data_IF_329690448037
#
_entry.id   IF_329690448037
#
_cell.length_a   1.000
_cell.length_b   1.000
_cell.length_c   1.000
_cell.angle_alpha   90.00
_cell.angle_beta   90.00
_cell.angle_gamma   90.00
#
_symmetry.space_group_name_H-M   'P 1'
#
loop_
_entity.id
_entity.type
_entity.pdbx_description
1 polymer ?
#
# COMPACT_ATOMS: atom_id res chain seq x y z
N UNK A 1 -19.38 -28.72 11.16
CA UNK A 1 -19.37 -28.21 11.83
C UNK A 1 -19.82 -26.79 11.55
N UNK A 2 -20.87 -26.24 11.23
CA UNK A 2 -20.87 -24.23 10.80
C UNK A 2 -20.82 -24.09 12.20
N UNK A 3 -19.86 -22.64 12.30
CA UNK A 3 -19.59 -22.07 13.13
C UNK A 3 -20.32 -20.90 12.83
N UNK A 4 -21.47 -20.38 14.24
CA UNK A 4 -22.32 -19.41 14.15
C UNK A 4 -21.65 -18.09 15.44
N UNK A 5 -22.13 -17.07 14.66
CA UNK A 5 -22.37 -15.75 15.14
C UNK A 5 -22.95 -16.10 16.62
N UNK A 6 -22.50 -15.80 17.89
CA UNK A 6 -23.73 -15.74 18.86
C UNK A 6 -24.53 -14.61 18.80
N UNK A 7 -24.52 -13.68 18.22
CA UNK A 7 -24.77 -12.75 18.44
C UNK A 7 -25.90 -12.47 17.17
N UNK A 8 -25.15 -12.59 16.01
CA UNK A 8 -25.93 -12.36 14.59
C UNK A 8 -26.18 -13.77 14.03
N UNK A 9 -26.44 -14.66 14.94
CA UNK A 9 -26.37 -15.71 14.57
C UNK A 9 -26.88 -16.43 12.66
N UNK A 10 -25.61 -15.65 12.28
CA UNK A 10 -25.32 -16.40 10.81
C UNK A 10 -24.07 -16.92 10.95
N UNK A 11 -23.93 -17.86 10.07
CA UNK A 11 -22.60 -18.17 9.56
C UNK A 11 -21.64 -17.30 9.67
N UNK A 12 -20.28 -17.50 10.51
CA UNK A 12 -18.88 -17.12 10.85
C UNK A 12 -18.73 -17.58 9.06
N UNK A 13 -18.12 -16.30 8.12
CA UNK A 13 -17.00 -17.29 7.42
C UNK A 13 -15.67 -16.10 7.28
N UNK A 14 -14.56 -16.82 7.08
CA UNK A 14 -13.36 -16.38 7.01
C UNK A 14 -13.43 -15.50 5.69
N UNK A 15 -12.80 -14.24 5.50
CA UNK A 15 -12.45 -13.55 4.76
C UNK A 15 -11.49 -14.50 3.53
N UNK A 16 -11.18 -14.38 2.15
CA UNK A 16 -10.38 -15.18 1.71
C UNK A 16 -9.28 -14.64 1.64
N UNK A 17 -9.33 -13.26 1.73
CA UNK A 17 -8.12 -12.57 1.98
C UNK A 17 -7.24 -13.27 3.26
N UNK A 18 -7.73 -13.63 3.86
CA UNK A 18 -7.14 -14.37 5.64
C UNK A 18 -7.04 -15.73 5.19
N UNK A 19 -8.03 -16.02 4.30
CA UNK A 19 -7.34 -17.63 4.19
C UNK A 19 -6.00 -18.05 3.38
N UNK A 20 -5.69 -17.26 2.18
CA UNK A 20 -4.94 -16.74 1.06
C UNK A 20 -3.38 -17.03 1.62
N UNK A 21 -3.10 -16.86 2.66
CA UNK A 21 -1.29 -17.23 2.64
C UNK A 21 -1.47 -18.31 3.93
N UNK A 22 -2.83 -18.73 4.63
CA UNK A 22 -2.61 -19.78 4.91
C UNK A 22 -3.07 -21.18 4.54
N UNK A 23 -3.77 -20.74 3.35
CA UNK A 23 -3.74 -22.26 2.32
C UNK A 23 -2.19 -22.02 1.71
N UNK A 24 -1.33 -21.38 1.02
CA UNK A 24 -0.04 -21.27 0.58
C UNK A 24 0.59 -21.72 1.38
N UNK A 25 0.58 -21.84 2.31
CA UNK A 25 1.59 -22.34 3.42
C UNK A 25 1.38 -23.31 3.69
N UNK A 26 0.32 -23.98 3.23
CA UNK A 26 -0.33 -25.65 3.69
C UNK A 26 0.18 -26.43 2.51
N UNK A 27 0.66 -25.39 1.24
CA UNK A 27 1.48 -26.56 0.19
C UNK A 27 2.36 -26.46 0.64
N UNK A 28 3.56 -25.91 1.73
CA UNK A 28 4.54 -26.18 2.04
C UNK A 28 4.19 -27.57 3.15
N UNK A 29 5.55 -28.17 2.78
CA UNK A 29 6.44 -29.24 3.84
C UNK A 29 6.40 -28.46 5.20
N UNK A 30 5.93 -29.41 6.56
CA UNK A 30 5.82 -28.91 7.61
C UNK A 30 7.13 -28.12 8.25
N UNK A 31 8.41 -28.89 7.91
CA UNK A 31 9.94 -28.83 8.11
C UNK A 31 10.31 -27.04 7.65
N UNK A 32 9.75 -26.98 6.48
CA UNK A 32 9.84 -25.58 6.39
C UNK A 32 9.22 -24.34 7.54
N UNK A 33 8.32 -24.79 7.88
CA UNK A 33 7.57 -23.70 8.46
C UNK A 33 7.49 -23.87 9.81
N UNK A 34 7.75 -22.64 10.62
CA UNK A 34 8.12 -22.24 12.20
C UNK A 34 7.02 -21.07 12.49
N UNK A 35 6.38 -21.13 13.55
CA UNK A 35 5.50 -20.54 14.09
C UNK A 35 6.39 -19.59 15.38
N UNK A 36 6.47 -18.17 14.93
CA UNK A 36 7.05 -17.36 15.62
C UNK A 36 6.87 -17.10 17.09
N UNK A 37 7.06 -16.63 18.36
CA UNK A 37 6.68 -16.29 19.75
C UNK A 37 6.89 -14.69 19.57
N UNK A 38 7.06 -13.79 18.83
CA UNK A 38 6.90 -12.94 18.58
C UNK A 38 5.80 -12.27 17.38
N UNK A 39 5.13 -10.99 17.78
CA UNK A 39 4.44 -10.44 16.36
C UNK A 39 5.10 -9.71 15.09
N UNK A 40 4.55 -10.09 14.02
CA UNK A 40 4.86 -9.25 12.40
C UNK A 40 5.92 -8.21 13.02
N UNK A 41 4.65 -7.47 13.42
CA UNK A 41 5.60 -6.17 14.07
C UNK A 41 6.91 -5.98 14.59
N UNK A 42 7.28 -6.68 15.22
CA UNK A 42 8.37 -6.92 15.82
C UNK A 42 9.95 -6.64 14.68
N UNK A 43 9.30 -8.03 13.68
CA UNK A 43 10.32 -7.69 12.78
C UNK A 43 10.23 -6.84 11.54
N UNK A 44 9.66 -5.92 11.47
CA UNK A 44 9.91 -4.49 10.76
C UNK A 44 11.08 -3.95 11.07
N UNK A 45 11.48 -3.99 12.67
CA UNK A 45 12.95 -2.79 12.74
C UNK A 45 14.19 -3.69 12.24
N UNK A 46 14.42 -2.87 11.31
CA UNK A 46 15.64 -3.40 10.75
C UNK A 46 15.72 -4.09 9.38
N UNK A 47 14.41 -4.59 9.19
CA UNK A 47 14.21 -5.68 7.85
C UNK A 47 13.33 -4.83 7.08
N UNK A 48 13.53 -4.71 5.52
CA UNK A 48 12.45 -4.49 4.70
C UNK A 48 11.89 -5.44 4.54
N UNK A 49 10.66 -4.69 4.07
CA UNK A 49 9.20 -5.63 3.70
C UNK A 49 9.66 -6.09 2.38
N UNK A 50 9.36 -7.18 1.63
CA UNK A 50 9.37 -7.56 0.71
C UNK A 50 8.38 -8.72 0.27
N UNK A 51 8.10 -8.61 -1.09
CA UNK A 51 7.17 -9.42 -1.96
C UNK A 51 7.26 -10.54 -2.81
N UNK A 52 7.09 -11.86 -2.28
CA UNK A 52 7.35 -13.00 -3.28
C UNK A 52 6.71 -12.91 -4.55
N UNK A 53 7.58 -13.05 -5.96
CA UNK A 53 6.81 -12.56 -6.74
C UNK A 53 7.17 -14.19 -7.60
N UNK A 54 7.64 -15.25 -7.02
CA UNK A 54 7.61 -16.59 -7.85
C UNK A 54 7.15 -17.58 -7.15
N UNK A 55 7.28 -18.99 -7.46
CA UNK A 55 6.74 -19.97 -6.98
C UNK A 55 5.37 -20.53 -6.12
N UNK A 56 5.40 -21.15 -5.11
CA UNK A 56 3.64 -21.39 -4.09
C UNK A 56 3.64 -20.37 -3.27
N UNK A 57 5.04 -19.12 -2.66
CA UNK A 57 4.53 -18.23 -1.85
C UNK A 57 4.35 -17.24 -2.41
N UNK A 58 4.02 -16.89 -3.96
CA UNK A 58 3.80 -15.91 -4.69
C UNK A 58 2.80 -15.33 -4.41
N UNK A 59 3.01 -13.62 -4.00
CA UNK A 59 1.92 -12.59 -3.35
C UNK A 59 2.08 -12.79 -2.03
N UNK A 60 2.36 -13.30 -1.51
CA UNK A 60 2.60 -13.33 0.15
C UNK A 60 3.59 -12.21 0.15
N UNK A 61 3.85 -11.21 1.88
CA UNK A 61 4.39 -10.26 1.83
C UNK A 61 4.90 -10.54 3.32
N UNK A 62 6.91 -10.36 3.48
CA UNK A 62 6.80 -10.79 4.79
C UNK A 62 8.38 -10.11 4.55
N UNK A 63 8.78 -10.49 6.20
CA UNK A 63 10.07 -9.95 6.08
C UNK A 63 11.77 -10.68 6.01
N UNK A 64 12.24 -10.40 5.34
CA UNK A 64 13.96 -11.71 5.23
C UNK A 64 14.59 -11.45 6.53
N UNK A 65 14.73 -12.05 7.52
CA UNK A 65 15.43 -12.23 8.80
C UNK A 65 15.88 -13.49 9.06
N UNK A 66 17.30 -13.25 9.48
CA UNK A 66 17.97 -13.81 9.48
C UNK A 66 18.12 -14.92 11.07
N UNK A 67 17.90 -15.96 10.80
CA UNK A 67 17.15 -17.09 11.75
C UNK A 67 18.05 -18.30 11.60
N UNK A 68 18.78 -18.34 13.08
CA UNK A 68 19.52 -19.81 12.79
C UNK A 68 20.44 -19.88 11.56
N UNK A 69 21.60 -18.57 11.25
CA UNK A 69 21.85 -18.22 9.92
C UNK A 69 21.27 -18.92 8.48
N UNK A 70 19.91 -19.37 9.13
CA UNK A 70 19.20 -19.46 7.51
C UNK A 70 18.31 -18.09 7.55
N UNK A 71 18.32 -17.80 6.16
CA UNK A 71 17.42 -16.54 5.27
C UNK A 71 15.69 -17.07 5.57
N UNK A 72 15.05 -16.77 6.35
CA UNK A 72 13.86 -17.23 6.27
C UNK A 72 12.87 -15.89 6.48
N UNK A 73 11.40 -16.01 5.52
CA UNK A 73 10.73 -15.15 5.18
C UNK A 73 9.81 -15.22 6.57
N UNK A 74 9.42 -14.12 7.23
CA UNK A 74 8.88 -13.49 7.84
C UNK A 74 7.22 -13.37 7.61
N UNK A 75 6.28 -13.80 7.72
CA UNK A 75 4.87 -13.42 7.13
C UNK A 75 4.13 -13.31 8.84
N UNK A 76 3.07 -12.74 8.38
CA UNK A 76 1.80 -12.60 9.17
C UNK A 76 0.47 -13.67 8.49
N UNK A 77 0.02 -14.24 9.10
CA UNK A 77 -0.89 -15.21 8.81
C UNK A 77 -2.09 -15.43 9.81
N UNK A 78 -3.02 -14.49 9.57
CA UNK A 78 -3.90 -14.34 10.79
C UNK A 78 -3.36 -13.62 11.31
N UNK A 79 -3.75 -13.94 13.17
CA UNK A 79 -2.69 -13.53 14.09
C UNK A 79 -1.50 -14.11 14.67
N UNK A 80 -0.56 -14.60 13.67
CA UNK A 80 0.23 -16.03 13.58
C UNK A 80 1.27 -15.10 13.11
N UNK A 81 2.38 -15.50 13.56
CA UNK A 81 3.71 -15.07 12.95
C UNK A 81 4.64 -16.13 12.32
N UNK A 82 4.86 -16.72 11.35
CA UNK A 82 5.01 -17.48 10.69
C UNK A 82 6.60 -17.56 9.54
N UNK A 83 7.41 -17.99 10.16
CA UNK A 83 8.75 -18.16 9.75
C UNK A 83 8.96 -18.97 8.45
N UNK A 84 9.08 -19.16 7.05
CA UNK A 84 9.22 -19.83 6.08
C UNK A 84 11.15 -20.53 5.61
N UNK A 85 11.23 -21.12 5.53
CA UNK A 85 12.58 -21.59 5.42
C UNK A 85 12.66 -22.12 3.70
N UNK A 86 14.04 -22.55 3.12
CA UNK A 86 14.21 -22.54 2.24
C UNK A 86 13.70 -21.64 0.94
N UNK A 87 13.71 -20.24 0.90
CA UNK A 87 13.23 -19.19 0.37
C UNK A 87 14.11 -18.75 -0.57
N UNK A 88 15.52 -19.62 -0.50
CA UNK A 88 16.64 -18.96 -1.42
C UNK A 88 16.10 -19.53 -2.99
N UNK A 89 14.94 -19.87 -3.02
CA UNK A 89 14.65 -20.68 -4.41
C UNK A 89 13.26 -19.50 -4.79
N UNK A 90 12.88 -18.92 -3.89
CA UNK A 90 11.83 -17.36 -4.53
C UNK A 90 12.48 -16.66 -5.15
N UNK A 91 12.05 -15.63 -5.52
CA UNK A 91 12.56 -14.04 -6.29
C UNK A 91 11.52 -13.42 -5.27
N UNK A 92 12.22 -12.52 -4.94
CA UNK A 92 11.59 -11.42 -4.02
C UNK A 92 12.41 -9.87 -4.84
N UNK A 93 11.18 -9.16 -5.03
CA UNK A 93 11.73 -7.88 -5.74
C UNK A 93 10.83 -6.49 -4.65
N UNK A 94 12.00 -5.51 -4.80
CA UNK A 94 11.08 -4.09 -4.30
C UNK A 94 10.61 -3.69 -5.11
N UNK A 95 9.31 -2.82 -4.26
CA UNK A 95 8.12 -2.23 -5.19
C UNK A 95 8.93 -1.22 -6.57
N UNK A 96 9.81 -0.64 -6.45
CA UNK A 96 10.08 -0.28 -7.45
C UNK A 96 10.76 -0.99 -9.11
N UNK A 97 11.20 -2.04 -8.48
CA UNK A 97 11.71 -3.19 -9.73
C UNK A 97 10.40 -4.10 -10.60
N UNK A 98 9.71 -4.31 -9.31
CA UNK A 98 8.16 -4.52 -9.89
C UNK A 98 7.28 -3.90 -10.34
N UNK A 99 6.97 -2.52 -9.98
CA UNK A 99 6.11 -1.48 -11.06
C UNK A 99 6.94 -1.63 -12.29
N UNK A 100 8.58 -1.65 -12.37
CA UNK A 100 9.23 -1.58 -13.62
C UNK A 100 8.52 -2.46 -14.37
N UNK A 101 8.95 -4.01 -14.25
CA UNK A 101 8.31 -4.98 -14.74
C UNK A 101 6.99 -5.13 -15.03
N UNK A 102 6.45 -4.37 -14.55
CA UNK A 102 4.67 -4.68 -14.54
C UNK A 102 4.44 -3.09 -16.17
N UNK A 103 5.12 -2.27 -16.01
CA UNK A 103 5.44 -1.26 -16.76
C UNK A 103 5.81 -1.92 -18.17
N UNK A 104 6.24 -2.95 -18.45
CA UNK A 104 6.89 -3.04 -19.12
C UNK A 104 6.10 -4.32 -19.69
N UNK A 105 5.22 -5.27 -19.10
CA UNK A 105 4.56 -6.01 -19.37
C UNK A 105 3.18 -5.53 -19.93
N UNK A 106 2.48 -4.67 -19.45
CA UNK A 106 1.34 -3.81 -20.01
C UNK A 106 1.54 -3.07 -21.43
N UNK A 107 2.72 -2.73 -22.15
CA UNK A 107 2.80 -2.02 -22.99
C UNK A 107 2.47 -0.88 -22.97
N UNK A 108 2.80 -0.10 -22.60
CA UNK A 108 1.92 1.39 -22.02
C UNK A 108 1.48 2.24 -22.99
N UNK A 109 0.46 1.77 -24.22
CA UNK A 109 -0.17 3.15 -25.11
C UNK A 109 -1.17 3.19 -24.23
N UNK A 110 -0.92 4.12 -22.96
CA UNK A 110 -1.87 5.08 -22.03
C UNK A 110 -1.00 6.19 -22.24
N UNK A 111 -1.13 6.74 -23.77
CA UNK A 111 -0.87 7.79 -23.92
C UNK A 111 -1.69 9.35 -22.58
N UNK A 112 -0.86 9.38 -21.81
CA UNK A 112 -1.26 10.53 -20.73
C UNK A 112 -1.46 11.54 -21.58
N UNK A 113 -2.58 12.15 -21.10
CA UNK A 113 -2.66 13.95 -21.66
C UNK A 113 -1.64 14.77 -21.08
N UNK A 114 -0.54 15.04 -22.02
CA UNK A 114 0.52 15.62 -21.64
C UNK A 114 -0.11 16.96 -20.92
N UNK A 115 -0.54 17.29 -19.57
CA UNK A 115 -0.47 18.52 -19.04
C UNK A 115 1.09 18.47 -18.31
N UNK A 116 1.85 19.86 -18.51
CA UNK A 116 3.31 19.72 -18.05
C UNK A 116 3.24 19.66 -16.58
N UNK A 117 3.75 18.53 -16.44
CA UNK A 117 4.22 18.24 -14.79
C UNK A 117 5.86 18.55 -14.92
N UNK A 118 5.28 18.85 -13.59
CA UNK A 118 6.35 19.27 -12.87
C UNK A 118 7.72 17.99 -12.97
N UNK A 119 9.30 18.33 -13.00
CA UNK A 119 9.78 16.88 -12.37
C UNK A 119 9.47 16.47 -11.44
N UNK A 120 8.98 16.81 -10.18
CA UNK A 120 8.56 16.00 -9.24
C UNK A 120 7.61 15.63 -9.71
N UNK A 121 6.17 15.67 -10.24
CA UNK A 121 4.91 15.21 -10.21
C UNK A 121 4.78 13.78 -11.31
N UNK A 122 6.59 13.88 -12.52
CA UNK A 122 6.44 13.25 -13.10
C UNK A 122 7.65 11.92 -12.75
N UNK A 123 8.32 11.82 -11.59
CA UNK A 123 8.65 11.30 -10.71
C UNK A 123 7.59 10.40 -9.78
N UNK A 124 6.40 11.15 -9.42
CA UNK A 124 5.71 10.36 -8.77
C UNK A 124 4.16 9.99 -9.41
N UNK A 125 4.20 10.40 -10.78
CA UNK A 125 3.90 9.75 -11.77
C UNK A 125 4.16 8.31 -11.72
N UNK A 126 5.46 8.01 -12.03
CA UNK A 126 5.99 6.83 -12.43
C UNK A 126 6.10 6.06 -11.52
N UNK A 127 5.35 5.96 -9.98
CA UNK A 127 4.92 5.18 -9.37
C UNK A 127 3.71 4.60 -9.50
N UNK A 128 2.57 5.45 -10.41
CA UNK A 128 1.80 5.03 -10.75
C UNK A 128 1.47 3.73 -12.02
N UNK A 129 0.75 3.05 -12.16
CA UNK A 129 0.22 2.00 -12.78
C UNK A 129 -0.90 1.25 -12.95
N UNK A 130 -1.76 0.74 -14.38
CA UNK A 130 -2.67 0.45 -13.33
C UNK A 130 -2.73 -0.73 -13.01
N UNK A 131 -3.48 -1.55 -12.21
CA UNK A 131 -3.49 -1.91 -11.27
C UNK A 131 -4.28 -3.40 -11.45
N UNK A 132 -3.95 -4.09 -11.55
CA UNK A 132 -4.29 -5.90 -11.78
C UNK A 132 -5.19 -6.84 -10.38
N UNK A 133 -4.67 -6.25 -9.47
CA UNK A 133 -4.75 -7.26 -8.90
C UNK A 133 -4.02 -6.78 -7.11
N UNK A 134 -3.95 -6.76 -5.86
CA UNK A 134 -3.50 -6.39 -4.55
C UNK A 134 -2.25 -6.15 -4.60
N UNK A 135 -1.36 -7.17 -5.11
CA UNK A 135 0.00 -6.87 -5.37
C UNK A 135 0.34 -5.45 -6.40
N UNK A 136 -0.49 -5.15 -6.95
CA UNK A 136 0.22 -3.87 -8.23
C UNK A 136 -0.18 -2.67 -7.03
N UNK A 137 -1.70 -2.91 -6.21
CA UNK A 137 -1.95 -2.28 -5.07
C UNK A 137 -0.27 -1.45 -3.99
N UNK A 138 -0.63 -2.48 -4.13
CA UNK A 138 1.23 -2.93 -2.49
C UNK A 138 1.92 -2.10 -2.99
N UNK A 139 2.72 -2.83 -4.31
CA UNK A 139 3.82 -2.17 -4.77
C UNK A 139 3.65 -0.29 -4.95
N UNK A 140 2.40 -0.06 -5.52
CA UNK A 140 1.69 1.17 -5.82
C UNK A 140 2.37 2.13 -4.27
N UNK A 141 1.61 1.82 -3.44
CA UNK A 141 1.50 1.88 -1.91
C UNK A 141 3.17 2.18 -1.00
N UNK A 142 3.76 1.26 -1.54
CA UNK A 142 5.26 1.37 -1.03
C UNK A 142 6.11 2.31 -1.83
N UNK A 143 5.66 2.27 -2.90
CA UNK A 143 6.52 3.40 -3.94
C UNK A 143 6.00 4.70 -3.63
N UNK A 144 5.22 5.05 -2.84
CA UNK A 144 4.39 6.55 -2.51
C UNK A 144 4.96 6.75 -0.94
N UNK A 145 5.45 5.78 -0.19
CA UNK A 145 6.00 6.27 1.11
C UNK A 145 7.43 7.19 1.09
N UNK A 146 7.68 6.78 0.28
CA UNK A 146 8.86 7.78 0.07
C UNK A 146 8.53 8.89 0.11
N UNK A 147 7.21 9.73 -0.91
CA UNK A 147 6.70 10.49 -1.24
C UNK A 147 5.95 11.14 -0.34
N UNK A 148 5.18 10.88 0.60
CA UNK A 148 4.63 10.68 1.47
C UNK A 148 5.47 11.62 3.13
N UNK A 149 6.56 10.13 3.04
CA UNK A 149 7.94 10.62 3.71
C UNK A 149 8.68 12.43 3.60
N UNK A 150 8.79 12.55 2.42
CA UNK A 150 9.13 13.76 1.98
C UNK A 150 8.31 14.77 2.28
N UNK A 151 6.87 15.01 2.30
CA UNK A 151 5.82 15.39 2.10
C UNK A 151 5.73 16.19 3.61
N UNK A 152 5.98 14.83 4.65
CA UNK A 152 5.95 15.30 6.00
C UNK A 152 7.46 15.86 6.36
N UNK A 153 8.59 15.61 5.85
CA UNK A 153 9.53 16.70 5.68
C UNK A 153 9.86 18.16 5.93
N UNK A 154 9.38 18.53 4.25
CA UNK A 154 9.11 19.38 4.09
C UNK A 154 7.82 20.32 4.62
N UNK A 155 6.86 20.00 4.79
CA UNK A 155 6.05 20.34 6.49
C UNK A 155 7.18 20.78 7.76
N UNK A 156 8.31 20.10 8.24
CA UNK A 156 8.54 20.18 9.21
C UNK A 156 9.50 21.63 9.30
N UNK A 157 10.03 21.49 7.33
CA UNK A 157 11.10 22.45 6.92
C UNK A 157 10.56 23.68 6.76
N UNK A 158 9.19 23.81 6.63
CA UNK A 158 8.22 25.19 6.32
C UNK A 158 7.75 25.53 4.80
N UNK A 159 8.25 24.01 3.94
CA UNK A 159 8.07 24.67 2.85
C UNK A 159 6.45 23.66 2.54
N UNK A 160 5.71 24.66 2.77
CA UNK A 160 4.14 23.87 2.68
C UNK A 160 3.68 23.76 1.32
N UNK A 161 3.62 24.55 0.41
CA UNK A 161 3.32 24.54 -1.02
C UNK A 161 3.75 23.32 -1.69
N UNK A 162 5.01 22.95 -1.49
CA UNK A 162 5.97 21.72 -2.39
C UNK A 162 4.98 20.46 -1.45
N UNK A 163 4.90 20.47 -0.19
CA UNK A 163 4.20 19.19 0.61
C UNK A 163 2.47 19.12 0.05
N UNK A 164 1.98 20.18 -0.02
CA UNK A 164 0.35 20.24 -0.72
C UNK A 164 0.26 19.68 -2.39
N UNK A 165 1.63 20.01 -2.49
CA UNK A 165 1.79 19.71 -4.41
C UNK A 165 2.07 18.38 -4.26
N UNK A 166 2.33 17.92 -3.63
CA UNK A 166 2.97 16.32 -3.13
C UNK A 166 1.71 15.40 -3.14
N UNK A 167 1.23 15.78 -1.98
CA UNK A 167 -0.10 15.36 -1.76
C UNK A 167 -1.58 15.35 -2.14
N UNK A 168 -1.31 16.34 -2.88
CA UNK A 168 -2.84 16.62 -3.50
C UNK A 168 -2.52 15.59 -5.02
N UNK A 169 -1.52 15.73 -5.71
CA UNK A 169 -1.13 15.08 -6.68
C UNK A 169 -1.04 13.30 -6.31
N UNK A 170 -0.73 12.90 -5.16
CA UNK A 170 -0.95 11.68 -4.61
C UNK A 170 -2.68 11.19 -5.05
N UNK A 171 -3.34 12.18 -4.27
CA UNK A 171 -4.92 11.45 -3.73
C UNK A 171 -5.23 11.73 -5.11
N UNK A 172 -5.10 12.69 -6.60
CA UNK A 172 -5.90 12.49 -7.33
C UNK A 172 -5.21 11.50 -8.65
N UNK A 173 -4.47 11.24 -8.26
CA UNK A 173 -3.81 9.93 -8.89
C UNK A 173 -3.94 8.82 -8.35
N UNK A 174 -4.35 8.68 -7.54
CA UNK A 174 -5.75 7.91 -6.65
C UNK A 174 -6.56 7.75 -7.25
N UNK A 175 -7.25 9.23 -7.13
CA UNK A 175 -8.73 8.96 -7.51
C UNK A 175 -8.81 8.53 -9.04
N UNK A 176 -8.10 9.04 -10.44
CA UNK A 176 -8.29 9.04 -11.05
C UNK A 176 -7.52 7.29 -12.08
N UNK A 177 -6.70 6.91 -11.45
CA UNK A 177 -5.99 5.51 -12.02
C UNK A 177 -6.43 4.45 -10.96
N UNK A 178 -6.97 4.48 -10.02
CA UNK A 178 -7.00 3.58 -9.06
C UNK A 178 -8.72 3.10 -8.71
N UNK A 179 -9.50 4.21 -8.42
CA UNK A 179 -11.04 3.78 -7.81
C UNK A 179 -11.68 4.64 -8.82
N UNK A 180 -10.95 5.22 -10.36
CA UNK A 180 -12.14 5.64 -11.23
C UNK A 180 -12.76 4.61 -11.76
N UNK A 181 -11.85 2.95 -12.05
CA UNK A 181 -12.25 2.25 -13.08
C UNK A 181 -12.58 1.30 -12.25
N UNK A 182 -12.97 1.22 -11.12
CA UNK A 182 -12.89 0.28 -10.00
C UNK A 182 -14.46 -0.28 -9.86
N UNK A 183 -15.39 -0.24 -10.55
CA UNK A 183 -16.60 -1.62 -10.77
C UNK A 183 -16.56 -2.48 -10.90
N UNK A 184 -15.07 -3.13 -10.59
CA UNK A 184 -14.61 -4.29 -10.35
C UNK A 184 -14.85 -5.08 -9.04
N UNK A 185 -15.37 -6.15 -9.25
CA UNK A 185 -15.76 -7.08 -7.60
C UNK A 185 -14.24 -7.31 -6.45
N UNK A 186 -12.91 -7.06 -7.07
CA UNK A 186 -11.63 -6.78 -6.19
C UNK A 186 -11.62 -5.76 -5.63
N UNK A 187 -12.23 -4.35 -5.93
CA UNK A 187 -12.35 -3.17 -5.21
C UNK A 187 -12.04 -3.71 -3.29
N UNK A 188 -13.26 -4.47 -2.97
CA UNK A 188 -13.13 -4.61 -1.51
C UNK A 188 -11.99 -5.05 -0.99
N UNK A 189 -11.08 -5.74 -1.75
CA UNK A 189 -10.02 -6.36 -1.34
C UNK A 189 -8.99 -5.78 -0.99
N UNK A 190 -8.58 -4.04 -1.80
CA UNK A 190 -7.76 -3.06 -1.69
C UNK A 190 -7.91 -2.21 -1.06
N UNK A 191 -9.10 -1.91 -0.83
CA UNK A 191 -9.61 -0.72 -0.39
C UNK A 191 -9.12 -0.34 1.20
N UNK A 192 -8.80 -1.30 1.89
CA UNK A 192 -8.53 -1.22 3.42
C UNK A 192 -6.57 -0.51 3.04
N UNK A 193 -5.84 -1.07 1.52
CA UNK A 193 -4.05 -0.32 1.39
C UNK A 193 -4.68 1.31 0.77
N UNK A 194 -5.63 1.33 -0.13
CA UNK A 194 -5.85 2.87 -0.32
C UNK A 194 -6.42 3.41 0.69
N UNK A 195 -7.38 2.99 1.52
CA UNK A 195 -7.76 4.15 3.03
C UNK A 195 -6.50 4.22 3.75
N UNK A 196 -5.28 3.68 3.69
CA UNK A 196 -4.50 3.63 4.43
C UNK A 196 -3.99 4.38 4.21
N UNK A 197 -3.12 4.57 3.00
CA UNK A 197 -2.36 5.74 2.02
C UNK A 197 -2.86 7.13 1.99
N UNK A 198 -4.50 7.36 1.61
CA UNK A 198 -5.46 8.56 1.95
C UNK A 198 -5.11 8.76 3.64
N UNK A 199 -5.27 8.15 4.48
CA UNK A 199 -5.55 8.76 5.68
C UNK A 199 -4.03 9.43 6.13
N UNK A 200 -3.08 8.39 5.73
CA UNK A 200 -1.14 9.07 5.96
C UNK A 200 -1.34 10.54 5.67
N UNK A 201 -2.25 10.41 4.33
CA UNK A 201 -1.70 11.95 3.10
C UNK A 201 -2.63 13.03 4.35
N UNK A 202 -3.95 12.55 4.41
CA UNK A 202 -4.62 13.46 5.26
C UNK A 202 -4.31 13.73 7.01
N UNK A 203 -3.69 13.15 7.26
CA UNK A 203 -2.89 13.61 8.68
C UNK A 203 -1.78 14.52 8.40
N UNK A 204 -1.10 14.66 6.95
CA UNK A 204 -0.30 15.56 6.71
C UNK A 204 -0.83 16.63 6.44
N UNK A 205 -1.83 16.95 5.79
CA UNK A 205 -2.58 17.85 5.50
C UNK A 205 -3.05 18.78 6.50
N UNK A 206 -3.66 17.64 7.80
CA UNK A 206 -4.69 18.10 9.21
C UNK A 206 -3.43 18.92 9.99
N UNK A 207 -2.30 18.02 10.25
CA UNK A 207 -1.16 18.51 10.92
C UNK A 207 -0.91 20.05 10.55
N UNK A 208 -1.49 20.23 8.68
CA UNK A 208 -0.72 21.71 8.40
C UNK A 208 -1.76 22.77 8.53
N UNK A 209 -3.03 22.13 8.58
CA UNK A 209 -4.45 23.14 8.72
C UNK A 209 -4.28 23.48 10.29
N UNK A 210 -4.00 22.76 11.13
CA UNK A 210 -3.74 23.11 12.60
C UNK A 210 -3.09 24.05 13.07
N UNK A 211 -2.03 24.12 12.27
CA UNK A 211 -0.40 24.39 12.96
C UNK A 211 -0.86 25.87 12.90
N UNK A 212 -0.23 26.81 13.96
CA UNK A 212 -0.36 28.24 14.08
C UNK A 212 0.94 28.53 12.75
N UNK A 213 1.91 27.58 12.65
CA UNK A 213 3.05 28.13 11.19
C UNK A 213 2.87 28.32 9.84
N UNK A 214 1.33 27.65 9.67
CA UNK A 214 1.37 27.48 8.39
C UNK A 214 0.58 29.01 7.52
N UNK A 215 1.21 29.36 6.88
CA UNK A 215 0.07 30.62 6.03
C UNK A 215 -1.50 30.44 6.03
N UNK A 216 -2.12 31.26 6.42
CA UNK A 216 -3.55 31.28 6.56
C UNK A 216 -4.29 31.09 4.60
N UNK A 217 -3.11 31.56 3.56
CA UNK A 217 -3.14 31.35 2.52
C UNK A 217 -3.39 29.76 1.96
N UNK A 218 -2.15 29.04 2.82
CA UNK A 218 -1.55 27.49 2.43
C UNK A 218 -3.06 26.76 2.74
N UNK A 219 -3.71 27.33 4.03
CA UNK A 219 -4.97 26.59 4.65
C UNK A 219 -6.14 25.98 3.87
N UNK A 220 -6.13 28.19 3.30
CA UNK A 220 -7.41 27.60 2.26
C UNK A 220 -7.09 26.94 0.61
N UNK A 221 -6.26 26.98 0.54
CA UNK A 221 -5.80 26.28 -0.23
C UNK A 221 -5.86 24.69 -0.32
N UNK A 222 -5.39 24.15 1.00
CA UNK A 222 -5.51 22.74 1.47
C UNK A 222 -7.14 22.64 1.24
N UNK A 223 -7.71 23.30 2.18
CA UNK A 223 -9.61 23.35 2.26
C UNK A 223 -10.30 23.35 0.64
N UNK A 224 -9.96 24.69 -0.12
CA UNK A 224 -10.07 24.11 -1.64
C UNK A 224 -9.78 22.99 -2.37
N UNK A 225 -8.57 22.51 -2.63
CA UNK A 225 -8.53 21.62 -3.34
C UNK A 225 -9.28 19.96 -2.55
N UNK A 226 -8.84 20.16 -1.12
CA UNK A 226 -9.64 18.67 -0.72
C UNK A 226 -11.09 19.08 -1.17
N UNK A 227 -11.86 19.87 -1.21
CA UNK A 227 -12.77 20.44 -1.57
C UNK A 227 -13.38 19.53 -3.20
N UNK A 228 -12.18 19.97 -3.97
CA UNK A 228 -12.55 19.64 -5.24
C UNK A 228 -12.20 18.19 -6.01
N UNK A 229 -11.30 17.83 -4.89
CA UNK A 229 -10.96 16.21 -5.29
C UNK A 229 -12.26 15.18 -4.93
N UNK A 230 -12.98 15.71 -3.64
CA UNK A 230 -14.25 14.93 -3.33
C UNK A 230 -15.52 15.27 -3.80
N UNK A 231 -15.39 16.20 -5.07
CA UNK A 231 -16.26 16.42 -5.76
C UNK A 231 -16.29 15.72 -7.50
N UNK A 232 -15.01 15.63 -7.61
CA UNK A 232 -13.91 14.58 -8.45
C UNK A 232 -14.05 13.60 -8.40
N UNK A 233 -14.01 13.05 -7.35
CA UNK A 233 -13.61 11.14 -6.71
C UNK A 233 -14.38 11.37 -5.26
N UNK A 234 -16.13 11.34 -5.89
CA UNK A 234 -16.70 10.68 -4.44
C UNK A 234 -16.44 9.55 -3.52
N UNK A 235 -15.57 8.66 -4.22
CA UNK A 235 -15.20 7.45 -3.29
C UNK A 235 -13.46 7.37 -2.39
N UNK A 236 -12.85 8.90 -2.58
CA UNK A 236 -12.17 8.66 -1.94
C UNK A 236 -12.02 9.15 -0.73
N UNK A 237 -11.71 8.06 0.32
CA UNK A 237 -11.93 8.25 1.94
C UNK A 237 -11.24 9.39 2.27
N UNK A 238 -11.37 10.66 2.06
CA UNK A 238 -11.36 12.11 2.39
C UNK A 238 -12.65 12.28 3.24
N UNK A 239 -12.19 11.99 4.64
CA UNK A 239 -13.42 12.79 5.64
C UNK A 239 -13.47 14.50 5.86
N UNK A 240 -14.81 14.81 5.71
CA UNK A 240 -14.33 16.39 6.49
C UNK A 240 -14.00 16.55 7.95
#
# INVERSE_FOLDING_TARGET
YLVRDYYTKRTVSIPHRMMLPFMKISQLSADRIRFMPNSFGYYSSGHTLVTVTSGVLAGLEGYIVRIAREKRLVISVGNMTVAISGVSKETFENAEEYIKLRKLQQNDASSSNFIHLTSRQMEIDSCFFQPENRIDILAISRSLDKWITQAKFLVKDGKYSEAIDITMFILEEIGCRILHKGKSSNMDKVQDIIENICNEIILVLATMEESAKVPTEQKERIVMEKQSLVIRFPFLPISD
#
